data_IF_544935107341
#
_entry.id   IF_544935107341
#
_cell.length_a   1.000
_cell.length_b   1.000
_cell.length_c   1.000
_cell.angle_alpha   90.00
_cell.angle_beta   90.00
_cell.angle_gamma   90.00
#
_symmetry.space_group_name_H-M   'P 1'
#
loop_
_entity.id
_entity.type
_entity.pdbx_description
1 polymer ?
#
# COMPACT_ATOMS: atom_id res chain seq x y z
N UNK A 1 -28.37 47.46 54.00
CA UNK A 1 -27.47 46.96 52.72
C UNK A 1 -27.18 45.88 52.45
N UNK A 2 -27.82 44.81 51.52
CA UNK A 2 -27.58 43.48 50.86
C UNK A 2 -26.62 43.65 49.59
N UNK A 3 -25.37 43.28 49.39
CA UNK A 3 -24.75 42.95 48.48
C UNK A 3 -24.89 41.69 47.87
N UNK A 4 -24.99 41.72 46.93
CA UNK A 4 -25.53 40.70 45.77
C UNK A 4 -24.28 40.27 45.28
N UNK A 5 -23.40 39.04 45.43
CA UNK A 5 -22.52 38.66 44.44
C UNK A 5 -23.65 37.66 43.34
N UNK A 6 -23.02 38.41 42.20
CA UNK A 6 -23.22 37.61 41.08
C UNK A 6 -22.40 36.81 40.32
N UNK A 7 -22.06 35.14 41.09
CA UNK A 7 -20.99 34.62 40.53
C UNK A 7 -21.28 34.31 38.73
N UNK A 8 -20.08 35.02 38.08
CA UNK A 8 -20.35 34.24 36.51
C UNK A 8 -19.58 32.57 36.59
N UNK A 9 -20.90 31.90 36.29
CA UNK A 9 -20.14 30.67 35.97
C UNK A 9 -19.26 30.68 34.40
N UNK A 10 -18.38 30.43 34.19
CA UNK A 10 -17.71 30.76 32.90
C UNK A 10 -17.82 29.02 32.85
N UNK A 11 -18.64 29.19 31.57
CA UNK A 11 -18.15 27.34 30.32
C UNK A 11 -17.54 27.50 29.80
N UNK A 12 -16.65 26.45 30.30
CA UNK A 12 -15.06 26.42 29.67
C UNK A 12 -16.16 25.27 28.14
N UNK A 13 -16.12 25.36 27.20
CA UNK A 13 -16.64 24.88 25.77
C UNK A 13 -15.09 23.94 25.61
N UNK A 14 -15.46 22.74 25.97
CA UNK A 14 -13.98 21.45 24.90
C UNK A 14 -14.99 21.49 23.61
N UNK A 15 -13.83 22.30 23.27
CA UNK A 15 -14.08 21.98 21.56
C UNK A 15 -13.73 20.92 21.89
N UNK A 16 -13.89 19.35 21.48
CA UNK A 16 -13.55 18.09 21.42
C UNK A 16 -13.03 18.64 19.41
N UNK A 17 -11.63 18.66 19.16
CA UNK A 17 -11.32 17.81 18.09
C UNK A 17 -11.36 16.45 17.88
N UNK A 18 -12.35 15.96 16.62
CA UNK A 18 -12.63 15.10 16.12
C UNK A 18 -11.47 14.88 15.48
N UNK A 19 -10.73 13.09 15.70
CA UNK A 19 -9.68 12.67 15.30
C UNK A 19 -9.59 12.68 13.49
N UNK A 20 -8.79 13.35 12.86
CA UNK A 20 -8.76 13.29 11.57
C UNK A 20 -8.51 11.84 11.30
N UNK A 21 -9.45 11.20 10.89
CA UNK A 21 -9.28 10.07 9.96
C UNK A 21 -7.94 9.64 9.44
N UNK A 22 -7.47 8.78 9.43
CA UNK A 22 -6.62 8.35 8.34
C UNK A 22 -6.36 8.01 7.04
N UNK A 23 -6.03 8.61 5.99
CA UNK A 23 -5.69 8.06 4.41
C UNK A 23 -6.27 6.54 4.82
N UNK A 24 -6.44 5.85 4.08
CA UNK A 24 -6.45 4.28 3.61
C UNK A 24 -6.16 4.32 2.08
N UNK A 25 -5.49 3.46 2.38
CA UNK A 25 -4.80 3.22 0.57
C UNK A 25 -5.43 2.13 -0.06
N UNK A 26 -6.23 1.05 0.85
CA UNK A 26 -7.63 0.12 0.22
C UNK A 26 -8.14 1.03 -0.89
N UNK A 27 -8.13 0.09 -2.35
CA UNK A 27 -8.15 -0.03 -3.35
C UNK A 27 -7.99 -0.49 -4.84
N UNK A 28 -7.71 -0.23 -5.82
CA UNK A 28 -7.02 -0.26 -6.89
C UNK A 28 -6.35 0.68 -7.66
N UNK A 29 -4.98 0.96 -7.56
CA UNK A 29 -4.07 1.07 -8.24
C UNK A 29 -3.33 0.52 -9.32
N UNK A 30 -2.55 1.90 -10.37
CA UNK A 30 -2.21 1.77 -11.66
C UNK A 30 -0.62 1.71 -11.28
N UNK A 31 0.27 0.76 -11.45
CA UNK A 31 2.01 1.16 -11.73
C UNK A 31 2.61 1.97 -12.13
N UNK A 32 3.25 2.11 -11.93
CA UNK A 32 3.91 3.82 -12.51
C UNK A 32 3.74 3.99 -14.12
N UNK A 33 4.31 2.60 -14.39
CA UNK A 33 4.79 1.78 -15.76
C UNK A 33 3.35 1.60 -16.88
N UNK A 34 1.84 1.91 -15.85
CA UNK A 34 0.43 1.17 -16.36
C UNK A 34 0.76 0.20 -16.77
N UNK A 35 1.92 -1.17 -16.96
CA UNK A 35 1.44 -2.25 -16.66
C UNK A 35 0.71 -3.10 -16.00
N UNK A 36 0.11 -2.77 -14.91
CA UNK A 36 -0.55 -3.90 -13.80
C UNK A 36 -1.28 -3.17 -13.05
N UNK A 37 -2.23 -3.16 -12.57
CA UNK A 37 -3.23 -3.02 -11.37
C UNK A 37 -3.11 -3.71 -10.27
N UNK A 38 -2.99 -3.33 -9.13
CA UNK A 38 -2.79 -4.07 -8.12
C UNK A 38 -4.07 -3.51 -7.21
N UNK A 39 -4.62 -4.14 -6.26
CA UNK A 39 -5.86 -4.35 -5.84
C UNK A 39 -4.91 -4.45 -3.67
N UNK A 40 -4.85 -3.17 -3.56
CA UNK A 40 -4.92 -3.25 -1.91
C UNK A 40 -5.88 -3.48 -0.88
N UNK A 41 -5.80 -3.91 -0.21
CA UNK A 41 -6.55 -4.77 0.90
C UNK A 41 -5.91 -5.28 1.92
N UNK A 42 -7.21 -4.73 3.17
CA UNK A 42 -6.97 -5.37 4.77
C UNK A 42 -6.48 -6.97 4.28
N UNK A 43 -4.92 -7.77 5.14
CA UNK A 43 -5.37 -9.47 4.91
C UNK A 43 -4.89 -9.36 6.81
N UNK A 44 -5.72 -9.50 7.45
CA UNK A 44 -5.18 -9.63 8.92
C UNK A 44 -4.53 -9.15 9.94
N UNK A 45 -5.37 -7.18 9.28
CA UNK A 45 -4.75 -6.20 10.14
C UNK A 45 -2.87 -5.23 9.66
N UNK A 46 -2.86 -5.98 8.55
CA UNK A 46 -1.96 -5.50 7.87
C UNK A 46 -2.67 -5.25 6.17
N UNK A 47 -1.84 -4.53 5.31
CA UNK A 47 -2.17 -4.22 3.94
C UNK A 47 -1.61 -5.43 3.38
N UNK A 48 -1.91 -6.16 2.29
CA UNK A 48 -1.92 -7.03 0.86
C UNK A 48 -2.57 -6.25 0.01
N UNK A 49 -0.93 -6.59 -1.37
CA UNK A 49 -1.51 -5.89 -2.58
C UNK A 49 -1.37 -7.01 -3.47
N UNK A 50 -2.75 -7.42 -4.32
CA UNK A 50 -2.60 -8.33 -5.63
C UNK A 50 -2.66 -8.15 -6.57
N UNK A 51 -1.78 -8.51 -7.70
CA UNK A 51 -1.71 -8.20 -8.86
C UNK A 51 -3.29 -8.80 -9.76
N UNK A 52 -4.26 -8.23 -10.11
CA UNK A 52 -5.58 -8.09 -10.60
C UNK A 52 -5.71 -7.76 -12.26
N UNK A 53 -4.98 -6.97 -12.92
CA UNK A 53 -4.81 -7.06 -14.01
C UNK A 53 -3.26 -6.74 -14.79
N UNK A 54 -2.95 -7.28 -15.99
CA UNK A 54 -2.22 -6.81 -16.32
C UNK A 54 -2.55 -6.72 -17.74
N UNK A 55 -1.69 -5.07 -18.39
CA UNK A 55 -1.84 -4.89 -20.00
C UNK A 55 -1.85 -5.97 -20.90
N UNK A 56 -0.72 -6.54 -20.53
CA UNK A 56 -0.22 -7.57 -21.45
C UNK A 56 -0.38 -8.87 -20.96
N UNK A 57 -1.61 -9.84 -20.58
CA UNK A 57 -1.83 -10.85 -19.82
C UNK A 57 -1.24 -12.19 -19.88
N UNK A 58 -0.33 -12.47 -21.63
CA UNK A 58 -0.29 -13.39 -22.26
C UNK A 58 1.91 -13.20 -22.70
N UNK A 59 2.16 -14.26 -22.42
CA UNK A 59 3.66 -14.64 -22.79
C UNK A 59 3.60 -14.40 -24.19
N UNK A 60 4.51 -13.21 -25.03
CA UNK A 60 4.28 -13.54 -26.23
C UNK A 60 5.26 -14.48 -26.80
N UNK A 61 6.09 -15.58 -26.20
CA UNK A 61 6.65 -16.22 -26.61
C UNK A 61 5.92 -17.43 -26.60
N UNK A 62 5.14 -17.81 -25.66
CA UNK A 62 4.01 -19.12 -25.74
C UNK A 62 2.37 -18.70 -25.76
N UNK A 63 1.97 -17.23 -25.86
CA UNK A 63 0.57 -16.91 -26.13
C UNK A 63 -0.06 -17.84 -25.21
N UNK A 64 0.20 -17.84 -23.62
CA UNK A 64 -0.28 -18.04 -22.50
C UNK A 64 -0.04 -17.39 -21.93
N UNK A 65 -1.19 -17.19 -20.13
CA UNK A 65 -0.71 -16.27 -19.64
C UNK A 65 -0.20 -16.14 -18.65
N UNK A 66 0.49 -15.14 -18.44
CA UNK A 66 1.82 -14.89 -17.92
C UNK A 66 2.21 -15.60 -16.41
N UNK A 67 3.05 -16.19 -16.36
CA UNK A 67 3.52 -16.84 -14.74
C UNK A 67 4.17 -16.21 -13.84
N UNK A 68 4.45 -16.69 -12.82
CA UNK A 68 5.81 -16.56 -11.96
C UNK A 68 7.18 -17.00 -12.18
N UNK A 69 7.49 -17.09 -13.41
CA UNK A 69 8.52 -17.55 -13.97
C UNK A 69 9.83 -17.36 -13.28
N UNK A 70 10.19 -16.22 -12.83
CA UNK A 70 11.49 -15.67 -12.15
C UNK A 70 11.42 -15.51 -11.04
N UNK A 71 10.30 -16.16 -10.02
CA UNK A 71 9.96 -16.49 -9.05
C UNK A 71 11.61 -17.63 -8.60
N UNK A 72 12.10 -17.15 -7.38
CA UNK A 72 13.44 -17.72 -6.71
C UNK A 72 12.72 -18.88 -6.32
N UNK A 73 12.34 -19.00 -5.77
CA UNK A 73 11.15 -20.71 -5.54
C UNK A 73 10.87 -21.06 -6.75
N UNK A 74 11.09 -22.64 -6.72
CA UNK A 74 10.66 -22.80 -8.43
C UNK A 74 9.79 -23.63 -8.14
N UNK A 75 9.24 -24.02 -7.20
CA UNK A 75 7.56 -24.38 -6.68
C UNK A 75 6.55 -23.59 -6.87
N UNK A 76 6.36 -22.17 -7.12
CA UNK A 76 6.27 -21.06 -7.26
C UNK A 76 6.08 -20.65 -9.10
N UNK A 77 6.93 -20.97 -9.63
CA UNK A 77 7.03 -20.45 -11.02
C UNK A 77 6.07 -20.75 -11.92
N UNK A 78 5.12 -22.10 -11.72
CA UNK A 78 4.32 -21.98 -12.67
C UNK A 78 2.65 -21.28 -12.52
N UNK A 79 2.95 -20.39 -11.34
CA UNK A 79 1.43 -19.94 -10.79
C UNK A 79 1.59 -19.22 -11.63
N UNK A 80 0.11 -18.66 -11.89
CA UNK A 80 -0.19 -17.64 -12.90
C UNK A 80 0.50 -16.01 -12.11
N UNK A 81 0.53 -15.04 -12.97
CA UNK A 81 1.12 -13.46 -12.41
C UNK A 81 -0.22 -13.21 -11.85
N UNK A 82 -1.05 -13.23 -12.48
CA UNK A 82 -2.59 -12.46 -12.05
C UNK A 82 -2.82 -13.40 -10.60
N UNK A 83 -2.92 -12.67 -9.25
CA UNK A 83 -3.48 -13.46 -8.05
C UNK A 83 -2.29 -13.41 -7.33
N UNK A 84 -1.01 -12.95 -7.94
CA UNK A 84 0.27 -12.91 -7.09
C UNK A 84 0.39 -11.92 -6.29
N UNK A 85 0.87 -12.10 -5.07
CA UNK A 85 0.64 -10.89 -3.72
C UNK A 85 2.07 -10.37 -4.20
N UNK A 86 2.00 -9.07 -4.11
CA UNK A 86 3.43 -7.90 -4.46
C UNK A 86 3.47 -7.16 -3.32
N UNK A 87 3.05 -6.57 -2.24
CA UNK A 87 2.79 -6.17 -1.35
C UNK A 87 2.35 -6.70 -0.28
N UNK A 88 3.02 -7.09 0.67
CA UNK A 88 3.24 -8.46 1.46
C UNK A 88 3.30 -7.58 2.96
N UNK A 89 1.91 -8.10 3.63
CA UNK A 89 1.84 -7.29 5.03
C UNK A 89 2.30 -6.41 5.73
N UNK A 90 1.86 -5.37 4.65
CA UNK A 90 2.38 -3.60 5.09
C UNK A 90 1.32 -3.58 6.71
N UNK A 91 2.23 -2.94 7.89
CA UNK A 91 1.83 -2.83 9.08
C UNK A 91 2.33 -1.13 9.38
N UNK A 92 1.17 -0.32 9.85
CA UNK A 92 1.47 0.74 10.21
C UNK A 92 2.75 1.19 10.65
N UNK A 93 3.39 2.01 10.15
CA UNK A 93 4.71 2.15 11.09
C UNK A 93 4.92 4.23 10.79
N UNK A 94 4.02 4.41 11.21
CA UNK A 94 4.07 6.21 11.60
C UNK A 94 3.06 6.82 10.72
N UNK A 95 2.49 7.97 11.04
CA UNK A 95 1.83 8.48 10.12
C UNK A 95 1.77 8.44 8.51
N UNK A 96 0.55 7.94 7.53
CA UNK A 96 0.41 7.96 6.37
C UNK A 96 1.53 7.25 5.82
N UNK A 97 2.20 6.25 6.90
CA UNK A 97 3.46 4.69 6.24
C UNK A 97 2.89 3.74 6.60
N UNK A 98 3.12 2.79 5.88
CA UNK A 98 3.41 1.12 6.29
C UNK A 98 4.55 0.53 5.75
N UNK A 99 5.24 -0.55 6.63
CA UNK A 99 6.31 -0.92 6.48
C UNK A 99 5.98 -2.56 6.09
N UNK A 100 6.38 -3.22 5.20
CA UNK A 100 6.49 -4.72 5.33
C UNK A 100 7.42 -5.12 4.47
N UNK A 101 7.00 -6.33 3.53
CA UNK A 101 7.70 -7.31 2.58
C UNK A 101 7.08 -6.28 1.00
N UNK A 102 8.10 -5.92 -0.39
CA UNK A 102 7.54 -6.41 -1.76
C UNK A 102 7.85 -7.35 -2.31
N UNK A 103 7.65 -8.19 -2.92
CA UNK A 103 7.38 -9.23 -4.23
C UNK A 103 8.00 -8.35 -5.80
N UNK A 104 9.17 -8.39 -6.01
CA UNK A 104 9.61 -7.93 -7.72
C UNK A 104 9.29 -9.53 -8.55
N UNK A 105 8.41 -9.14 -9.19
CA UNK A 105 8.01 -10.48 -10.44
C UNK A 105 8.89 -10.35 -11.10
N UNK A 106 9.60 -9.56 -11.57
CA UNK A 106 10.70 -9.27 -12.66
C UNK A 106 12.15 -10.12 -12.20
N UNK A 107 12.30 -10.14 -10.77
CA UNK A 107 13.63 -10.56 -10.21
C UNK A 107 13.20 -11.79 -9.84
N UNK A 108 12.23 -12.16 -9.15
CA UNK A 108 11.63 -13.24 -8.15
C UNK A 108 11.86 -12.97 -6.71
N UNK A 109 12.56 -11.77 -6.70
CA UNK A 109 12.83 -11.26 -5.43
C UNK A 109 11.89 -11.13 -4.15
N UNK A 110 12.24 -10.44 -3.19
CA UNK A 110 11.69 -10.24 -2.11
C UNK A 110 12.76 -9.00 -1.43
N UNK A 111 11.70 -8.11 -1.13
CA UNK A 111 12.64 -6.92 -0.10
C UNK A 111 12.02 -6.14 0.35
N UNK A 112 12.38 -5.51 1.61
CA UNK A 112 11.94 -4.98 2.52
C UNK A 112 11.26 -3.45 1.80
N UNK A 113 9.84 -3.37 2.45
CA UNK A 113 8.97 -2.18 1.72
C UNK A 113 8.45 -1.21 2.25
N UNK A 114 8.69 -0.11 2.07
CA UNK A 114 7.52 0.85 2.47
C UNK A 114 6.40 1.18 1.80
N UNK A 115 5.22 1.80 2.11
CA UNK A 115 4.20 2.40 1.32
C UNK A 115 3.92 3.73 2.18
N UNK A 116 3.57 4.55 0.89
CA UNK A 116 3.15 5.94 1.80
C UNK A 116 1.84 6.32 1.30
N UNK A 117 1.30 6.90 1.88
CA UNK A 117 -0.03 7.21 1.16
C UNK A 117 -0.77 8.78 2.43
N UNK A 118 -1.11 9.69 1.76
CA UNK A 118 -0.99 10.74 2.56
C UNK A 118 -3.00 11.20 2.10
N UNK A 119 -3.48 10.63 1.46
CA UNK A 119 -4.85 10.19 0.58
C UNK A 119 -4.30 11.36 -0.83
N UNK A 120 -5.73 11.73 -1.54
CA UNK A 120 -5.56 11.64 -3.14
C UNK A 120 -5.34 10.55 -3.90
N UNK A 121 -4.68 10.91 -4.93
CA UNK A 121 -4.95 9.70 -5.92
C UNK A 121 -3.50 9.12 -6.30
N UNK A 122 -2.90 9.20 -5.69
CA UNK A 122 -1.16 8.56 -5.47
C UNK A 122 -0.99 7.88 -4.65
N UNK A 123 0.36 6.97 -4.91
CA UNK A 123 0.12 6.23 -3.35
C UNK A 123 2.29 6.11 -3.79
N UNK A 124 3.03 6.19 -2.51
CA UNK A 124 4.39 5.45 -3.24
C UNK A 124 4.49 4.33 -2.32
N UNK A 125 5.30 3.51 -3.19
CA UNK A 125 5.53 2.30 -2.85
C UNK A 125 7.34 2.24 -3.24
N UNK A 126 7.94 1.41 -1.78
CA UNK A 126 9.46 1.61 -1.92
C UNK A 126 9.77 0.34 -1.62
N UNK A 127 10.88 0.06 -2.53
CA UNK A 127 11.68 -1.98 -2.31
C UNK A 127 12.86 -1.64 -1.79
N UNK A 128 13.38 -1.97 -0.76
CA UNK A 128 14.86 -1.68 -0.58
C UNK A 128 15.71 -3.27 -0.11
N UNK A 129 16.91 -3.15 -0.76
CA UNK A 129 18.12 -4.48 -0.35
C UNK A 129 19.26 -3.59 0.55
N UNK A 130 20.13 -4.52 1.12
CA UNK A 130 21.00 -4.25 1.70
C UNK A 130 21.02 -3.58 3.23
N UNK A 131 19.94 -3.86 3.84
CA UNK A 131 19.84 -3.10 5.03
C UNK A 131 19.11 -1.79 4.78
N UNK A 132 18.30 -1.87 3.72
CA UNK A 132 17.98 -0.16 3.27
C UNK A 132 18.91 0.74 2.50
N UNK A 133 20.14 0.44 2.82
CA UNK A 133 21.09 0.86 1.58
C UNK A 133 20.97 1.38 0.07
N UNK A 134 19.64 0.66 -0.46
CA UNK A 134 19.71 0.38 -1.93
C UNK A 134 17.61 0.87 -2.00
N UNK A 135 17.55 1.36 -2.02
CA UNK A 135 16.21 1.67 -2.58
C UNK A 135 15.26 2.00 -3.78
N UNK A 136 14.61 1.38 -4.54
CA UNK A 136 13.40 1.60 -5.14
C UNK A 136 11.89 2.23 -5.12
N UNK A 137 12.04 3.40 -5.82
CA UNK A 137 10.47 3.97 -5.90
C UNK A 137 9.66 3.92 -6.61
N UNK A 138 8.22 3.79 -6.42
CA UNK A 138 7.40 4.09 -7.82
C UNK A 138 6.13 4.91 -7.30
N UNK A 139 5.58 5.88 -7.95
CA UNK A 139 4.40 6.55 -7.91
C UNK A 139 3.17 5.37 -8.60
N UNK A 140 2.09 5.30 -7.72
CA UNK A 140 1.20 4.17 -8.17
C UNK A 140 -0.09 5.40 -8.68
N UNK A 141 -1.33 5.13 -9.04
CA UNK A 141 -2.02 5.94 -9.55
C UNK A 141 -3.33 5.27 -9.49
N UNK A 142 -4.08 6.12 -8.98
CA UNK A 142 -5.85 5.47 -8.01
C UNK A 142 -6.31 5.36 -9.47
N UNK A 143 -6.75 4.02 -9.83
CA UNK A 143 -8.06 3.68 -10.48
C UNK A 143 -9.51 4.25 -10.19
N UNK A 144 -9.67 5.06 -10.98
CA UNK A 144 -11.39 5.51 -10.69
C UNK A 144 -12.10 4.48 -11.16
#
# INVERSE_FOLDING_TARGET
>A
MRRHFFAAVALIGLTGADPALAADPAGMWLTQTGTSRIRIADCGGALCGTIVWLKEPNDPDTGKPKTDKNNSDASKRSRPLIGVQIVLGMKPAGADKWSGQVYNAEDGKTYSGNLTYSGGDALQLQGCALGGLVCKGQAWTKVK
#
